data_IF_152369099108
#
_entry.id   IF_152369099108
#
_cell.length_a   1.000
_cell.length_b   1.000
_cell.length_c   1.000
_cell.angle_alpha   90.00
_cell.angle_beta   90.00
_cell.angle_gamma   90.00
#
_symmetry.space_group_name_H-M   'P 1'
#
loop_
_entity.id
_entity.type
_entity.pdbx_description
1 polymer ?
#
# COMPACT_ATOMS: atom_id res chain seq x y z
N UNK A 1 18.99 42.87 -56.39
CA UNK A 1 18.04 41.77 -55.55
C UNK A 1 18.14 41.63 -54.21
N UNK A 2 17.25 42.41 -53.60
CA UNK A 2 17.38 41.96 -52.03
C UNK A 2 16.22 41.34 -51.41
N UNK A 3 16.90 39.74 -51.58
CA UNK A 3 16.47 38.63 -50.92
C UNK A 3 15.79 38.79 -49.13
N UNK A 4 14.60 39.00 -49.47
CA UNK A 4 14.25 39.54 -47.81
C UNK A 4 13.94 37.90 -47.48
N UNK A 5 14.32 36.99 -46.19
CA UNK A 5 14.67 36.17 -45.34
C UNK A 5 13.05 36.57 -44.33
N UNK A 6 11.86 36.05 -45.45
CA UNK A 6 11.22 35.91 -44.15
C UNK A 6 11.14 34.59 -42.93
N UNK A 7 11.74 35.23 -41.88
CA UNK A 7 11.96 34.03 -40.35
C UNK A 7 10.47 34.00 -40.05
N UNK A 8 9.57 32.76 -39.75
CA UNK A 8 8.71 32.30 -39.74
C UNK A 8 8.75 32.05 -38.17
N UNK A 9 8.82 32.48 -37.25
CA UNK A 9 9.06 32.34 -36.26
C UNK A 9 7.41 31.57 -35.72
N UNK A 10 7.48 30.22 -35.69
CA UNK A 10 6.83 29.44 -35.13
C UNK A 10 7.04 29.81 -33.61
N UNK A 11 6.09 30.38 -33.79
CA UNK A 11 5.44 30.13 -31.57
C UNK A 11 4.91 28.85 -31.17
N UNK A 12 5.84 28.28 -30.52
CA UNK A 12 5.30 27.41 -30.17
C UNK A 12 4.22 27.21 -29.41
N UNK A 13 2.72 27.57 -29.53
CA UNK A 13 1.59 27.30 -28.72
C UNK A 13 1.75 26.29 -27.54
N UNK A 14 1.96 26.95 -26.60
CA UNK A 14 2.02 25.91 -25.13
C UNK A 14 0.61 25.11 -25.34
N UNK A 15 1.05 23.86 -25.63
CA UNK A 15 -0.33 23.15 -25.92
C UNK A 15 -0.80 23.15 -24.51
N UNK A 16 -1.72 23.82 -24.65
CA UNK A 16 -3.09 24.09 -23.43
C UNK A 16 -3.42 22.48 -23.14
N UNK A 17 -2.75 22.53 -21.70
CA UNK A 17 -3.01 21.07 -21.24
C UNK A 17 -4.12 20.40 -21.31
N UNK A 18 -4.26 19.62 -22.23
CA UNK A 18 -5.38 19.05 -22.42
C UNK A 18 -6.20 18.39 -21.13
N UNK A 19 -5.18 17.81 -20.65
CA UNK A 19 -5.24 16.57 -19.58
C UNK A 19 -4.95 17.44 -18.70
N UNK A 20 -6.22 17.07 -17.42
CA UNK A 20 -5.80 17.90 -16.09
C UNK A 20 -5.88 16.41 -14.51
N UNK A 21 -4.93 16.93 -13.76
CA UNK A 21 -4.77 15.92 -12.87
C UNK A 21 -5.80 15.90 -11.19
N UNK A 22 -6.76 17.34 -11.57
CA UNK A 22 -7.54 17.46 -10.54
C UNK A 22 -8.86 18.68 -11.70
N UNK A 23 -9.86 18.34 -11.14
CA UNK A 23 -10.91 19.22 -11.70
C UNK A 23 -12.06 19.89 -10.46
N UNK A 24 -11.91 20.75 -10.20
CA UNK A 24 -13.13 21.11 -9.74
C UNK A 24 -13.99 21.41 -10.70
N UNK A 25 -15.17 21.23 -10.26
CA UNK A 25 -16.78 21.95 -11.22
C UNK A 25 -17.41 22.94 -10.62
N UNK A 26 -17.06 24.04 -11.76
CA UNK A 26 -17.89 25.10 -11.09
C UNK A 26 -19.35 25.33 -10.44
N UNK A 27 -20.02 25.88 -9.93
CA UNK A 27 -21.19 25.58 -8.80
C UNK A 27 -22.92 25.25 -9.73
N UNK A 28 -22.23 25.96 -10.86
CA UNK A 28 -23.42 26.17 -12.33
C UNK A 28 -23.13 25.36 -13.61
N UNK A 29 -21.74 23.84 -13.46
CA UNK A 29 -21.73 23.45 -14.48
C UNK A 29 -23.02 22.27 -14.75
N UNK A 30 -23.21 22.37 -16.11
CA UNK A 30 -24.04 21.70 -16.59
C UNK A 30 -23.85 19.90 -16.60
N UNK A 31 -24.36 19.15 -16.50
CA UNK A 31 -23.89 17.38 -16.67
C UNK A 31 -22.78 17.63 -17.70
N UNK A 32 -23.17 17.62 -19.08
CA UNK A 32 -22.58 17.72 -19.89
C UNK A 32 -21.47 18.26 -20.09
N UNK A 33 -20.89 19.26 -19.51
CA UNK A 33 -19.96 20.16 -18.83
C UNK A 33 -19.03 19.40 -17.89
N UNK A 34 -19.72 18.98 -16.92
CA UNK A 34 -19.25 18.26 -16.09
C UNK A 34 -18.38 16.81 -16.77
N UNK A 35 -19.25 15.97 -17.30
CA UNK A 35 -18.45 15.37 -18.08
C UNK A 35 -17.51 15.16 -18.83
N UNK A 36 -17.18 16.95 -19.68
CA UNK A 36 -16.65 16.88 -21.01
C UNK A 36 -15.42 17.34 -19.98
N UNK A 37 -15.37 17.94 -18.53
CA UNK A 37 -14.00 18.25 -17.89
C UNK A 37 -13.56 16.95 -17.39
N UNK A 38 -14.55 15.98 -16.88
CA UNK A 38 -14.07 14.83 -16.07
C UNK A 38 -13.53 14.08 -16.89
N UNK A 39 -13.93 13.91 -18.67
CA UNK A 39 -12.91 13.05 -19.48
C UNK A 39 -11.26 13.91 -19.61
N UNK A 40 -11.39 14.35 -19.39
CA UNK A 40 -9.85 15.19 -19.49
C UNK A 40 -8.97 14.82 -18.44
N UNK A 41 -9.33 14.33 -17.19
CA UNK A 41 -8.54 13.61 -16.03
C UNK A 41 -7.71 12.91 -16.18
N UNK A 42 -6.78 12.89 -16.08
CA UNK A 42 -5.38 11.61 -16.43
C UNK A 42 -5.04 11.17 -14.64
N UNK A 43 -4.50 9.62 -14.68
CA UNK A 43 -3.59 9.47 -13.72
C UNK A 43 -2.13 10.41 -13.16
N UNK A 44 -2.00 10.30 -12.25
CA UNK A 44 -0.66 11.38 -11.87
C UNK A 44 0.60 9.73 -12.53
N UNK A 45 1.69 10.55 -12.47
CA UNK A 45 2.63 9.29 -12.85
C UNK A 45 2.67 8.33 -11.94
N UNK A 46 2.51 8.35 -10.91
CA UNK A 46 2.75 7.29 -9.36
C UNK A 46 1.44 6.51 -9.35
N UNK A 47 0.00 6.70 -9.73
CA UNK A 47 -1.12 5.82 -9.85
C UNK A 47 -1.09 5.57 -11.64
N UNK A 48 -0.32 5.87 -12.35
CA UNK A 48 0.00 5.34 -13.93
C UNK A 48 0.92 4.29 -13.28
N UNK A 49 1.91 4.30 -13.13
CA UNK A 49 2.99 3.53 -12.79
C UNK A 49 1.87 2.22 -12.25
N UNK A 50 1.46 2.46 -11.14
CA UNK A 50 0.78 1.25 -9.81
C UNK A 50 -0.21 0.45 -11.08
N UNK A 51 -1.08 1.06 -12.03
CA UNK A 51 -2.11 0.66 -13.04
C UNK A 51 -1.04 -0.30 -14.15
N UNK A 52 0.27 0.30 -14.48
CA UNK A 52 1.08 -0.49 -15.38
C UNK A 52 1.65 -1.66 -14.56
N UNK A 53 1.33 -1.73 -13.30
CA UNK A 53 1.61 -3.26 -12.73
C UNK A 53 0.98 -4.29 -12.95
N UNK A 54 -0.29 -4.00 -13.26
CA UNK A 54 -1.66 -4.98 -13.47
C UNK A 54 -1.75 -5.93 -12.48
N UNK A 55 -0.56 -7.02 -11.53
CA UNK A 55 -0.67 -7.73 -11.22
C UNK A 55 0.11 -7.47 -9.90
N UNK A 56 -0.67 -7.40 -8.59
CA UNK A 56 -0.14 -7.26 -7.46
C UNK A 56 -0.71 -8.26 -6.56
N UNK A 57 0.10 -8.56 -5.74
CA UNK A 57 -0.15 -9.91 -4.98
C UNK A 57 -0.67 -9.28 -3.52
N UNK A 58 -1.30 -9.72 -2.84
CA UNK A 58 -2.32 -9.44 -1.60
C UNK A 58 -2.03 -10.72 -0.31
N UNK A 59 -0.60 -10.78 0.46
CA UNK A 59 -0.56 -11.52 0.87
C UNK A 59 -1.32 -11.06 2.53
N UNK A 60 -2.00 -12.07 2.73
CA UNK A 60 -3.12 -12.01 4.17
C UNK A 60 -2.39 -13.13 5.05
N UNK A 61 -1.48 -12.56 5.87
CA UNK A 61 -0.94 -13.42 6.74
C UNK A 61 -0.96 -12.60 8.41
N UNK A 62 -1.24 -14.00 9.15
CA UNK A 62 -1.38 -13.03 10.44
C UNK A 62 -1.44 -14.20 11.88
N UNK A 63 -1.64 -13.69 13.09
CA UNK A 63 -2.02 -14.65 13.81
C UNK A 63 -3.30 -15.67 13.83
N UNK A 64 -4.31 -14.82 12.80
CA UNK A 64 -5.28 -15.49 12.42
C UNK A 64 -5.19 -16.98 11.22
N UNK A 65 -4.08 -16.75 10.99
CA UNK A 65 -3.28 -18.12 10.26
C UNK A 65 -2.88 -19.11 11.17
N UNK A 66 -3.30 -19.30 12.71
CA UNK A 66 -2.97 -20.16 13.41
C UNK A 66 -3.78 -20.52 13.98
N UNK A 67 -5.26 -19.34 14.01
CA UNK A 67 -6.55 -20.12 15.09
C UNK A 67 -7.45 -20.43 14.00
N UNK A 68 -7.52 -20.20 12.52
CA UNK A 68 -8.35 -20.79 11.54
C UNK A 68 -9.59 -19.69 11.47
N UNK A 69 -9.47 -18.68 12.19
CA UNK A 69 -10.50 -17.69 12.42
C UNK A 69 -10.22 -16.28 10.64
N UNK A 70 -11.05 -16.03 10.16
CA UNK A 70 -10.73 -14.98 8.95
C UNK A 70 -10.62 -13.61 9.87
N UNK A 71 -11.47 -12.87 10.71
CA UNK A 71 -10.94 -12.05 11.90
C UNK A 71 -10.89 -12.48 13.17
N UNK A 72 -9.87 -11.89 13.72
CA UNK A 72 -10.01 -12.24 15.34
C UNK A 72 -10.84 -11.38 16.18
N UNK A 73 -10.57 -11.46 17.00
CA UNK A 73 -10.92 -10.81 18.17
C UNK A 73 -10.31 -9.65 18.67
N UNK A 74 -9.07 -9.29 18.95
CA UNK A 74 -8.01 -8.72 18.82
C UNK A 74 -7.95 -9.06 20.57
N UNK A 75 -7.78 -10.39 21.07
CA UNK A 75 -7.43 -11.17 21.99
C UNK A 75 -6.45 -12.40 22.28
N UNK A 76 -6.16 -12.80 20.72
CA UNK A 76 -4.99 -13.86 20.49
C UNK A 76 -4.04 -13.71 20.78
N UNK A 77 -3.68 -15.14 21.58
CA UNK A 77 -2.28 -14.69 22.66
C UNK A 77 -1.47 -14.92 21.89
N UNK A 78 -0.38 -14.18 21.74
CA UNK A 78 0.75 -14.06 20.53
C UNK A 78 1.64 -15.17 20.89
N UNK A 79 1.58 -16.11 21.68
CA UNK A 79 2.06 -17.26 21.74
C UNK A 79 1.98 -18.55 20.81
N UNK A 80 0.38 -17.86 19.82
CA UNK A 80 -0.01 -19.08 18.90
C UNK A 80 0.68 -18.40 17.77
N UNK A 81 1.48 -17.34 17.58
CA UNK A 81 1.77 -16.78 16.46
C UNK A 81 3.73 -17.78 16.65
N UNK A 82 3.86 -18.97 15.74
CA UNK A 82 5.21 -19.54 15.60
C UNK A 82 5.41 -20.27 14.20
N UNK A 83 5.53 -19.74 13.29
CA UNK A 83 5.89 -19.83 11.80
C UNK A 83 7.11 -20.86 12.13
N UNK A 84 6.98 -22.35 12.22
CA UNK A 84 8.10 -23.26 11.70
C UNK A 84 8.94 -22.93 10.69
N UNK A 85 8.11 -22.72 9.09
CA UNK A 85 8.16 -22.83 8.15
C UNK A 85 8.40 -21.60 6.82
N UNK A 86 8.22 -20.19 7.72
CA UNK A 86 8.04 -19.20 7.20
C UNK A 86 9.51 -18.60 6.35
N UNK A 87 9.24 -18.97 4.85
CA UNK A 87 10.05 -19.09 3.58
C UNK A 87 9.51 -17.90 2.83
N UNK A 88 9.92 -16.06 3.39
CA UNK A 88 9.53 -14.83 2.68
C UNK A 88 10.37 -14.89 1.00
N UNK A 89 11.63 -15.59 1.25
CA UNK A 89 12.37 -15.98 -0.28
C UNK A 89 11.67 -16.54 -1.24
N UNK A 90 11.24 -17.56 -0.87
CA UNK A 90 10.11 -18.54 -1.82
C UNK A 90 8.74 -17.32 -1.75
N UNK A 91 7.99 -17.55 -0.88
CA UNK A 91 6.69 -16.53 -1.32
C UNK A 91 7.03 -15.32 -2.75
N UNK A 92 8.40 -15.12 -2.40
CA UNK A 92 8.45 -13.34 -3.64
C UNK A 92 8.73 -14.41 -5.04
N UNK A 93 9.56 -15.19 -4.74
CA UNK A 93 9.80 -16.11 -5.81
C UNK A 93 8.93 -16.72 -6.80
N UNK A 94 8.19 -17.21 -6.26
CA UNK A 94 6.67 -17.74 -6.58
C UNK A 94 6.25 -16.61 -7.20
N UNK A 95 5.74 -15.39 -6.80
CA UNK A 95 5.17 -14.52 -7.28
C UNK A 95 5.29 -13.64 -8.28
N UNK A 96 6.73 -13.50 -8.39
CA UNK A 96 7.77 -13.14 -9.36
C UNK A 96 7.51 -13.88 -10.59
N UNK A 97 7.61 -15.02 -10.46
CA UNK A 97 7.65 -16.49 -11.53
C UNK A 97 6.12 -16.27 -11.87
N UNK A 98 5.03 -16.34 -11.31
CA UNK A 98 3.81 -16.05 -11.87
C UNK A 98 3.61 -14.75 -12.46
N UNK A 99 4.30 -13.64 -12.61
CA UNK A 99 4.46 -12.04 -13.29
C UNK A 99 4.17 -11.02 -12.40
N UNK A 100 3.85 -11.36 -10.83
CA UNK A 100 3.33 -10.28 -9.97
C UNK A 100 4.32 -9.08 -9.90
N UNK A 101 4.31 -8.01 -10.11
CA UNK A 101 4.89 -6.86 -9.91
C UNK A 101 5.51 -6.24 -8.52
N UNK A 102 4.41 -6.21 -7.75
CA UNK A 102 4.13 -5.97 -6.33
C UNK A 102 3.58 -7.03 -5.40
N UNK A 103 3.95 -6.80 -4.14
CA UNK A 103 3.61 -7.56 -3.02
C UNK A 103 3.28 -6.84 -1.86
N UNK A 104 1.99 -6.83 -1.36
CA UNK A 104 1.10 -6.29 -0.18
C UNK A 104 1.76 -7.41 0.75
N UNK A 105 1.84 -6.89 2.28
CA UNK A 105 1.77 -7.93 3.29
C UNK A 105 0.51 -6.90 3.69
N UNK A 106 -0.32 -7.99 4.96
CA UNK A 106 -1.03 -7.42 5.90
C UNK A 106 -0.12 -7.47 7.08
N UNK A 107 0.74 -5.99 7.51
CA UNK A 107 1.46 -6.26 8.80
C UNK A 107 0.97 -6.24 10.03
N UNK A 108 -0.10 -5.19 9.67
CA UNK A 108 -1.07 -5.49 10.93
C UNK A 108 -2.72 -5.50 10.24
N UNK A 109 -3.26 -6.52 10.48
CA UNK A 109 -4.76 -6.77 10.26
C UNK A 109 -6.05 -6.59 11.36
N UNK A 110 -7.34 -6.20 11.40
CA UNK A 110 -8.28 -6.30 12.30
C UNK A 110 -7.78 -6.32 13.86
N UNK A 111 -7.04 -7.54 13.63
CA UNK A 111 -7.33 -8.49 15.35
C UNK A 111 -6.07 -7.20 15.52
N UNK A 112 -5.49 -6.32 15.12
CA UNK A 112 -4.62 -5.60 15.78
C UNK A 112 -3.14 -5.98 16.09
N UNK A 113 -2.86 -7.35 15.62
CA UNK A 113 -1.55 -8.00 15.85
C UNK A 113 -0.54 -7.72 15.10
N UNK A 114 1.14 -7.00 15.11
CA UNK A 114 1.81 -6.71 14.33
C UNK A 114 2.81 -7.46 14.07
N UNK A 115 2.96 -7.73 12.92
CA UNK A 115 3.93 -8.70 12.22
C UNK A 115 5.52 -8.05 11.94
N UNK A 116 5.48 -6.86 12.76
CA UNK A 116 7.10 -6.47 13.07
C UNK A 116 7.52 -6.24 14.68
N UNK A 117 8.37 -6.65 15.20
CA UNK A 117 8.59 -5.80 16.67
C UNK A 117 8.56 -4.36 17.11
N UNK A 118 7.17 -4.17 17.61
CA UNK A 118 6.72 -2.78 17.77
C UNK A 118 6.92 -2.38 19.34
N UNK A 119 6.85 -1.48 19.63
CA UNK A 119 6.99 -1.10 21.34
C UNK A 119 5.41 -0.33 21.97
N UNK A 120 5.15 0.22 20.76
CA UNK A 120 3.62 0.84 20.82
C UNK A 120 2.31 -0.49 21.06
N UNK A 121 2.48 -1.36 21.21
CA UNK A 121 1.28 -2.66 21.61
C UNK A 121 2.27 -3.87 21.81
N UNK A 122 1.78 -4.58 22.85
CA UNK A 122 2.31 -5.87 23.49
C UNK A 122 1.97 -7.26 22.40
N UNK A 123 0.87 -6.66 21.39
CA UNK A 123 0.10 -7.09 20.78
C UNK A 123 0.85 -7.47 19.24
N UNK A 124 1.85 -8.27 19.15
CA UNK A 124 3.04 -8.51 18.48
C UNK A 124 3.72 -9.31 18.11
N UNK A 125 4.31 -9.59 17.31
CA UNK A 125 5.42 -10.41 16.91
C UNK A 125 6.99 -10.46 18.36
N UNK A 126 6.59 -9.54 18.85
CA UNK A 126 8.10 -9.40 20.44
C UNK A 126 7.40 -10.20 21.15
N UNK A 127 6.16 -10.65 21.45
CA UNK A 127 5.50 -10.92 22.10
C UNK A 127 5.09 -12.61 22.22
N UNK A 128 5.65 -12.89 20.89
CA UNK A 128 5.32 -14.48 20.55
C UNK A 128 7.07 -15.02 20.76
N UNK A 129 6.41 -16.13 20.85
CA UNK A 129 7.83 -16.92 20.88
C UNK A 129 8.75 -17.54 19.57
N UNK A 130 8.22 -17.19 18.10
CA UNK A 130 8.86 -17.05 17.11
C UNK A 130 10.03 -16.44 17.18
N UNK A 131 11.26 -17.18 16.67
CA UNK A 131 12.53 -16.63 16.86
C UNK A 131 13.11 -15.90 18.14
N UNK A 132 12.61 -16.15 19.09
CA UNK A 132 12.35 -15.29 20.37
C UNK A 132 12.16 -13.91 20.61
N UNK A 133 11.23 -13.95 19.90
CA UNK A 133 10.49 -12.49 19.75
C UNK A 133 11.30 -11.59 18.97
N UNK A 134 12.27 -11.70 18.32
CA UNK A 134 13.15 -10.80 17.41
C UNK A 134 12.68 -11.51 15.83
N UNK A 135 11.27 -12.06 15.47
CA UNK A 135 10.98 -12.37 14.31
C UNK A 135 10.28 -11.06 13.76
N UNK A 136 10.77 -10.88 12.68
CA UNK A 136 10.01 -9.58 11.55
C UNK A 136 9.61 -10.02 10.38
N UNK A 137 8.07 -10.19 10.03
CA UNK A 137 7.72 -10.68 8.43
C UNK A 137 8.19 -9.71 7.44
N UNK A 138 7.76 -8.24 7.90
CA UNK A 138 8.06 -7.48 7.36
C UNK A 138 8.87 -6.61 7.07
N UNK A 139 10.47 -7.15 7.67
CA UNK A 139 11.75 -6.97 7.82
C UNK A 139 12.29 -7.81 6.65
N UNK A 140 11.71 -9.36 6.75
CA UNK A 140 12.32 -10.34 5.54
C UNK A 140 11.40 -10.14 4.75
N UNK A 141 10.33 -9.69 4.37
CA UNK A 141 9.63 -10.13 3.09
C UNK A 141 10.18 -8.96 2.31
N UNK A 142 10.50 -7.77 2.87
CA UNK A 142 11.16 -6.60 2.19
C UNK A 142 11.88 -6.79 1.79
N UNK A 143 13.05 -7.75 2.29
CA UNK A 143 14.53 -8.08 1.69
C UNK A 143 14.23 -9.04 0.68
N UNK A 144 13.44 -9.56 0.65
CA UNK A 144 13.20 -10.33 -0.27
C UNK A 144 12.69 -10.38 -1.64
N UNK A 145 11.50 -8.76 -1.40
CA UNK A 145 11.66 -7.90 -2.45
C UNK A 145 12.43 -7.49 -2.83
N UNK A 146 13.46 -6.82 -2.34
CA UNK A 146 14.41 -6.39 -3.07
C UNK A 146 15.20 -7.08 -3.55
N UNK A 147 16.17 -8.38 -3.12
CA UNK A 147 16.49 -9.41 -3.62
C UNK A 147 16.00 -9.94 -5.22
N UNK A 148 14.28 -9.84 -5.12
CA UNK A 148 14.41 -10.37 -6.81
C UNK A 148 13.77 -9.09 -7.13
N UNK A 149 13.94 -7.88 -6.89
CA UNK A 149 13.45 -6.79 -7.37
C UNK A 149 11.71 -6.29 -7.97
N UNK A 150 11.15 -6.60 -6.60
CA UNK A 150 9.60 -6.31 -6.46
C UNK A 150 9.32 -5.61 -5.71
N UNK A 151 8.47 -4.99 -6.09
CA UNK A 151 7.65 -3.62 -4.59
C UNK A 151 7.32 -4.64 -3.85
N UNK A 152 7.52 -3.25 -2.65
CA UNK A 152 6.80 -3.98 -1.25
C UNK A 152 5.67 -3.21 -1.02
N UNK A 153 4.86 -3.24 -0.67
CA UNK A 153 3.81 -2.43 0.00
C UNK A 153 3.38 -3.30 1.32
N UNK A 154 2.33 -2.32 2.48
CA UNK A 154 2.32 -3.07 3.59
C UNK A 154 0.62 -2.16 3.63
N UNK A 155 -0.08 -3.38 4.50
CA UNK A 155 -1.35 -2.75 4.49
C UNK A 155 -1.26 -2.86 6.04
N UNK A 156 -1.66 -1.82 6.50
CA UNK A 156 -2.34 -1.67 7.83
C UNK A 156 -3.58 -1.28 7.86
N UNK A 157 -3.84 -2.00 8.89
CA UNK A 157 -5.17 -1.83 9.48
C UNK A 157 -5.86 -0.52 10.31
N UNK A 158 -6.76 0.34 10.00
CA UNK A 158 -7.34 1.44 10.56
C UNK A 158 -8.32 0.49 11.50
N UNK A 159 -8.66 -0.30 11.23
CA UNK A 159 -9.37 -0.76 12.55
C UNK A 159 -8.54 -1.93 13.39
N UNK A 160 -8.89 -0.97 14.54
CA UNK A 160 -7.77 -2.30 15.47
C UNK A 160 -9.19 -2.68 16.50
N UNK A 161 -8.58 -4.55 16.92
CA UNK A 161 -9.68 -5.01 17.91
C UNK A 161 -9.15 -4.85 19.06
N UNK A 162 -7.72 -5.15 19.43
CA UNK A 162 -6.98 -5.05 20.17
C UNK A 162 -6.83 -3.49 21.17
N UNK A 163 -6.65 -2.31 20.50
CA UNK A 163 -6.01 -1.27 20.81
C UNK A 163 -7.46 -0.42 21.70
N UNK A 164 -7.08 -0.56 23.26
CA UNK A 164 -7.85 0.30 24.13
C UNK A 164 -8.79 1.55 23.34
N UNK A 165 -7.68 2.10 22.53
CA UNK A 165 -7.93 4.19 22.40
C UNK A 165 -8.61 3.55 21.06
N UNK A 166 -9.12 2.35 20.23
CA UNK A 166 -10.00 2.71 19.33
C UNK A 166 -11.33 2.93 19.53
N UNK A 167 -11.91 3.95 18.55
CA UNK A 167 -12.92 4.66 18.83
C UNK A 167 -12.86 5.91 19.45
N UNK A 168 -11.94 6.18 19.89
CA UNK A 168 -11.14 7.78 20.52
C UNK A 168 -10.09 8.46 19.43
N UNK A 169 -10.86 8.96 18.24
CA UNK A 169 -10.11 9.38 17.38
C UNK A 169 -9.00 10.27 17.63
N UNK A 170 -8.52 11.22 18.42
CA UNK A 170 -7.35 11.58 18.98
C UNK A 170 -6.26 10.83 19.41
N UNK A 171 -6.55 10.07 20.28
CA UNK A 171 -5.87 8.69 20.73
C UNK A 171 -5.31 7.84 19.92
N UNK A 172 -6.34 7.50 18.76
CA UNK A 172 -6.22 6.14 18.22
C UNK A 172 -5.03 7.06 17.29
N UNK A 173 -5.53 8.36 16.57
CA UNK A 173 -4.55 8.71 15.61
C UNK A 173 -2.85 8.72 16.23
N UNK A 174 -2.61 9.19 17.55
CA UNK A 174 -1.62 8.76 17.84
C UNK A 174 -0.65 7.79 18.11
N UNK A 175 -1.49 6.93 18.58
CA UNK A 175 -1.25 5.20 18.06
C UNK A 175 -0.69 4.84 16.79
N UNK A 176 -1.66 4.79 15.82
CA UNK A 176 -1.35 4.61 14.58
C UNK A 176 -0.63 5.05 13.97
N UNK A 177 0.28 6.52 14.16
CA UNK A 177 1.27 7.07 13.65
C UNK A 177 2.32 6.84 13.73
N UNK A 178 2.82 6.02 15.57
CA UNK A 178 3.75 5.68 15.43
C UNK A 178 4.46 4.73 14.94
#
# INVERSE_FOLDING_TARGET
LLSSVITLSVQAQKAEEYYVKHVEFPPNATLEQKVDMAARLIPTPQQLSWQQMELTAFLHFGINTFTGREWGDGKEDPALFNPSELDAEQWVRSLKDAGFKMVLLTAKHHDGFCLWPTTTTKHSVASSPWKNGQGDVVKELRKACDKYGMKFGVYLSPWDRNAECYGDSPRYNEFFIR
#
